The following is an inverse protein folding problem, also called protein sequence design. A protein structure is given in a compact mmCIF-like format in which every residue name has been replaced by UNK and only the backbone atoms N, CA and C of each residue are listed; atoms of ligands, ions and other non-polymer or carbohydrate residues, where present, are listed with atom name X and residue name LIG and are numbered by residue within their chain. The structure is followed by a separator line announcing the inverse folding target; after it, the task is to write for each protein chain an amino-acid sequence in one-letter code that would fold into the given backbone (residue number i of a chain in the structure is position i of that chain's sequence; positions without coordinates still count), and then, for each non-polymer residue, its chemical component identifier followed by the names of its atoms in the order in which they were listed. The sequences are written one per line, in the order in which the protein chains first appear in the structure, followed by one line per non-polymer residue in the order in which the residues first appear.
data_IF_039184808921
#
_entry.id   IF_039184808921
#
_cell.length_a   1.000
_cell.length_b   1.000
_cell.length_c   1.000
_cell.angle_alpha   90.00
_cell.angle_beta   90.00
_cell.angle_gamma   90.00
#
_symmetry.space_group_name_H-M   'P 1'
#
loop_
_entity.id
_entity.type
_entity.pdbx_description
1 polymer ?
#
# COMPACT_ATOMS: atom_id res chain seq x y z
N UNK A 1 24.97 -15.31 14.71
CA UNK A 1 24.33 -14.30 15.37
C UNK A 1 23.56 -13.34 15.17
N UNK A 2 22.40 -13.03 14.47
CA UNK A 2 21.68 -12.19 13.58
C UNK A 2 21.34 -11.18 14.64
N UNK A 3 22.40 -10.03 14.22
CA UNK A 3 22.01 -8.44 15.26
C UNK A 3 21.44 -8.06 14.25
N UNK A 4 20.24 -6.78 15.01
CA UNK A 4 19.48 -6.02 14.22
C UNK A 4 20.02 -5.26 13.36
N UNK A 5 21.12 -5.78 12.55
CA UNK A 5 22.37 -5.43 11.59
C UNK A 5 21.80 -5.20 10.07
N UNK A 6 20.27 -5.61 9.76
CA UNK A 6 20.19 -5.80 8.54
C UNK A 6 18.39 -4.54 8.27
N UNK A 7 18.43 -4.08 9.06
CA UNK A 7 16.90 -2.89 9.05
C UNK A 7 17.47 -1.57 9.35
N UNK A 8 16.82 -0.46 8.44
CA UNK A 8 17.14 0.73 8.52
C UNK A 8 15.66 0.86 8.90
N UNK A 9 15.59 1.85 10.10
CA UNK A 9 14.00 2.04 10.44
C UNK A 9 13.62 3.66 9.83
N UNK A 10 12.91 4.17 9.36
CA UNK A 10 12.13 4.90 8.88
C UNK A 10 11.18 5.76 10.00
N UNK A 11 10.97 7.11 9.66
CA UNK A 11 10.37 7.91 10.78
C UNK A 11 9.20 8.19 9.43
N UNK A 12 7.88 8.00 9.97
CA UNK A 12 6.33 8.44 9.88
C UNK A 12 6.30 9.23 9.41
N UNK A 13 6.89 10.60 9.50
CA UNK A 13 6.10 11.84 8.79
C UNK A 13 6.50 12.33 7.44
N UNK A 14 6.50 10.65 6.50
CA UNK A 14 6.79 10.71 5.44
C UNK A 14 5.29 10.01 4.56
N UNK A 15 4.90 9.22 5.83
CA UNK A 15 3.66 8.09 4.64
C UNK A 15 2.79 8.93 3.84
N UNK A 16 2.45 8.04 3.02
CA UNK A 16 0.89 8.37 2.27
C UNK A 16 -0.48 8.47 2.88
N UNK A 17 -1.34 9.22 2.20
CA UNK A 17 -2.43 9.47 2.82
C UNK A 17 -3.34 9.90 1.92
N UNK A 18 -4.62 8.76 2.00
CA UNK A 18 -5.70 8.59 1.20
C UNK A 18 -6.77 9.73 1.80
N UNK A 19 -7.20 10.27 0.52
CA UNK A 19 -8.12 11.56 1.07
C UNK A 19 -9.52 10.78 0.22
N UNK A 20 -10.91 11.44 0.58
CA UNK A 20 -11.77 11.02 0.62
C UNK A 20 -12.86 12.03 -0.48
N UNK A 21 -13.70 11.08 -1.18
CA UNK A 21 -14.75 11.38 -2.05
C UNK A 21 -16.02 10.91 -1.42
N UNK A 22 -17.22 11.76 -1.01
CA UNK A 22 -18.02 11.71 0.49
C UNK A 22 -18.93 10.61 -0.10
N UNK A 23 -19.12 9.69 0.85
CA UNK A 23 -20.52 8.92 1.03
C UNK A 23 -20.49 8.10 2.72
N UNK A 24 -21.56 8.07 3.33
CA UNK A 24 -21.83 7.91 4.64
C UNK A 24 -22.68 6.74 5.51
N UNK A 25 -22.14 5.92 6.59
CA UNK A 25 -22.32 5.82 7.67
C UNK A 25 -22.67 4.17 7.97
N UNK A 26 -21.71 3.81 8.85
CA UNK A 26 -22.12 3.26 9.82
C UNK A 26 -22.57 1.73 9.83
N UNK A 27 -21.69 0.46 10.64
CA UNK A 27 -21.43 0.45 11.95
C UNK A 27 -21.37 -1.36 12.03
N UNK A 28 -20.00 -1.91 13.11
CA UNK A 28 -19.55 -2.63 14.45
C UNK A 28 -20.83 -4.47 14.90
N UNK A 29 -19.20 -5.13 14.38
CA UNK A 29 -19.22 -5.74 15.87
C UNK A 29 -19.27 -7.25 16.13
N UNK A 30 -18.74 -8.72 16.01
CA UNK A 30 -19.09 -9.54 16.50
C UNK A 30 -18.09 -10.91 16.21
N UNK A 31 -16.31 -10.71 16.41
CA UNK A 31 -16.01 -11.59 16.17
C UNK A 31 -14.33 -11.68 15.10
N UNK A 32 -13.92 -10.91 16.18
CA UNK A 32 -12.62 -10.53 15.65
C UNK A 32 -11.27 -10.77 16.37
N UNK A 33 -10.25 -11.02 15.44
CA UNK A 33 -8.87 -10.95 15.48
C UNK A 33 -8.22 -10.59 15.98
N UNK A 34 -6.84 -10.74 17.23
CA UNK A 34 -6.07 -10.15 17.54
C UNK A 34 -4.56 -10.44 16.30
N UNK A 35 -4.72 -10.77 15.41
CA UNK A 35 -3.51 -10.63 14.38
C UNK A 35 -3.86 -11.90 13.36
N UNK A 36 -3.72 -11.84 12.23
CA UNK A 36 -4.09 -12.40 11.04
C UNK A 36 -2.48 -12.55 10.05
N UNK A 37 -2.66 -13.84 9.31
CA UNK A 37 -0.78 -14.54 8.83
C UNK A 37 -1.85 -14.74 7.45
N UNK A 38 -1.48 -13.64 6.28
CA UNK A 38 -1.86 -14.23 4.72
C UNK A 38 -0.70 -14.99 4.39
N UNK A 39 -0.76 -15.52 3.01
CA UNK A 39 -0.39 -16.75 2.17
C UNK A 39 0.30 -17.64 2.35
N UNK A 40 0.96 -18.25 1.91
CA UNK A 40 1.15 -19.69 2.03
C UNK A 40 2.93 -19.93 2.92
N UNK A 41 3.13 -21.38 3.24
CA UNK A 41 4.40 -21.00 3.83
C UNK A 41 5.45 -21.28 2.67
N UNK A 42 6.50 -20.43 2.51
CA UNK A 42 7.67 -19.95 1.72
C UNK A 42 7.22 -19.60 0.35
N UNK A 43 6.30 -18.92 0.49
CA UNK A 43 5.77 -17.16 -0.38
C UNK A 43 5.61 -16.93 0.17
N UNK A 44 5.44 -15.22 -0.41
CA UNK A 44 5.21 -14.08 0.78
C UNK A 44 4.16 -14.13 0.98
N UNK A 45 4.31 -13.51 2.83
CA UNK A 45 2.93 -13.31 3.68
C UNK A 45 3.21 -12.40 4.52
N UNK A 46 2.02 -11.86 4.92
CA UNK A 46 1.71 -10.22 5.68
C UNK A 46 1.37 -10.59 6.92
N UNK A 47 2.29 -10.66 8.13
CA UNK A 47 1.91 -10.69 9.18
C UNK A 47 0.54 -9.34 10.03
N UNK A 48 -0.74 -9.31 9.98
CA UNK A 48 -0.99 -8.43 10.05
C UNK A 48 -1.42 -8.20 11.83
N UNK A 49 -1.56 -7.03 12.54
CA UNK A 49 -1.49 -7.10 14.25
C UNK A 49 -2.51 -6.06 14.55
N UNK A 50 -3.55 -6.71 14.77
CA UNK A 50 -4.60 -5.34 14.95
C UNK A 50 -4.24 -5.19 16.52
N UNK A 51 -4.28 -3.67 16.68
CA UNK A 51 -4.31 -2.91 17.82
C UNK A 51 -5.58 -2.50 17.92
N UNK A 52 -5.71 -2.15 19.63
CA UNK A 52 -7.18 -1.13 20.08
C UNK A 52 -8.38 -2.31 19.63
N UNK A 53 -9.52 -1.62 19.49
CA UNK A 53 -10.81 -2.40 18.86
C UNK A 53 -11.21 -2.00 17.76
N UNK A 54 -11.79 -3.40 17.07
CA UNK A 54 -11.73 -3.40 15.83
C UNK A 54 -13.15 -4.29 15.86
N UNK A 55 -13.79 -4.41 14.56
CA UNK A 55 -15.45 -4.91 14.27
C UNK A 55 -14.74 -6.46 13.13
N UNK A 56 -15.68 -7.18 13.07
CA UNK A 56 -15.21 -7.97 12.00
C UNK A 56 -15.30 -7.76 10.64
N UNK A 57 -16.34 -6.70 10.45
CA UNK A 57 -16.62 -6.09 9.11
C UNK A 57 -15.34 -5.51 8.90
N UNK A 58 -14.84 -4.89 9.28
CA UNK A 58 -13.46 -3.63 9.15
C UNK A 58 -11.79 -4.89 9.19
N UNK A 59 -12.12 -5.89 9.77
CA UNK A 59 -10.85 -6.24 9.77
C UNK A 59 -11.24 -7.57 8.43
N UNK A 60 -12.08 -8.18 7.94
CA UNK A 60 -12.26 -8.51 6.52
C UNK A 60 -11.09 -7.58 5.37
N UNK A 61 -11.37 -6.90 5.41
CA UNK A 61 -10.84 -5.71 4.43
C UNK A 61 -9.50 -6.02 4.14
N UNK A 62 -8.83 -6.00 5.61
CA UNK A 62 -7.59 -6.52 5.98
C UNK A 62 -6.92 -7.46 5.58
N UNK A 63 -7.98 -8.79 5.59
CA UNK A 63 -7.40 -10.39 5.18
C UNK A 63 -7.48 -10.45 3.80
N UNK A 64 -8.47 -9.57 3.51
CA UNK A 64 -8.77 -10.10 2.10
C UNK A 64 -7.89 -9.27 0.72
N UNK A 65 -7.59 -7.58 1.22
CA UNK A 65 -6.56 -7.44 0.80
C UNK A 65 -4.84 -8.00 1.16
N UNK A 66 -4.47 -8.46 2.40
CA UNK A 66 -3.43 -9.08 2.37
C UNK A 66 -3.14 -10.42 1.94
N UNK A 67 -4.44 -11.11 1.72
CA UNK A 67 -4.41 -12.60 0.59
C UNK A 67 -4.39 -11.79 -0.67
N UNK A 68 -4.88 -11.14 -1.33
CA UNK A 68 -4.50 -10.31 -2.68
C UNK A 68 -3.32 -10.20 -2.93
N UNK A 69 -2.78 -9.47 -2.12
CA UNK A 69 -1.36 -8.82 -2.54
C UNK A 69 -0.28 -10.05 -1.70
N UNK A 70 -0.55 -11.26 -1.10
CA UNK A 70 0.42 -12.53 -1.36
C UNK A 70 0.45 -13.51 -2.26
N UNK A 71 -1.31 -13.43 -3.30
CA UNK A 71 -1.54 -13.57 -4.40
C UNK A 71 -0.45 -13.40 -5.35
N UNK A 72 -0.43 -11.88 -4.97
CA UNK A 72 0.53 -10.99 -6.57
C UNK A 72 1.37 -11.23 -6.10
N UNK A 73 2.34 -11.34 -5.03
CA UNK A 73 3.46 -11.29 -4.69
C UNK A 73 4.00 -12.72 -4.14
N UNK A 74 4.78 -13.48 -5.20
CA UNK A 74 4.81 -14.44 -5.34
C UNK A 74 6.04 -15.61 -4.46
N UNK A 75 6.99 -14.32 -4.79
CA UNK A 75 8.07 -14.49 -4.01
C UNK A 75 8.80 -14.59 -2.63
N UNK A 76 9.05 -15.48 -1.64
CA UNK A 76 9.54 -15.44 -0.63
C UNK A 76 10.90 -13.86 -0.58
N UNK A 77 11.03 -13.40 0.28
CA UNK A 77 11.92 -12.52 0.86
C UNK A 77 12.74 -12.95 2.25
N UNK A 78 14.28 -12.52 2.20
CA UNK A 78 15.27 -12.75 3.08
C UNK A 78 14.29 -12.24 4.84
N UNK A 79 13.77 -13.74 5.50
CA UNK A 79 13.55 -13.41 7.08
C UNK A 79 14.81 -12.41 7.49
N UNK A 80 14.28 -11.30 8.33
CA UNK A 80 15.07 -10.81 9.54
C UNK A 80 14.83 -10.65 10.82
N UNK A 81 15.06 -9.86 11.62
CA UNK A 81 15.08 -10.21 13.06
C UNK A 81 14.51 -8.49 13.44
N UNK A 82 13.34 -8.40 13.80
CA UNK A 82 12.74 -7.23 14.70
C UNK A 82 12.83 -6.96 16.12
N UNK A 83 13.25 -6.59 16.97
CA UNK A 83 12.95 -6.52 18.31
C UNK A 83 12.85 -7.98 19.11
N UNK A 84 14.08 -8.75 18.51
CA UNK A 84 13.97 -10.35 18.97
C UNK A 84 13.24 -11.36 18.14
N UNK A 85 12.17 -10.95 17.26
CA UNK A 85 10.78 -11.98 16.64
C UNK A 85 11.74 -12.06 15.49
N UNK A 86 11.71 -12.74 14.47
CA UNK A 86 11.67 -13.10 13.32
C UNK A 86 10.83 -12.42 12.70
N UNK A 87 10.98 -11.79 11.88
CA UNK A 87 9.76 -11.42 10.74
C UNK A 87 10.14 -12.26 9.28
N UNK A 88 9.44 -12.72 8.86
CA UNK A 88 8.98 -13.37 7.72
C UNK A 88 8.09 -12.52 6.99
N UNK A 89 9.26 -12.08 5.70
CA UNK A 89 8.22 -10.89 4.61
C UNK A 89 7.77 -9.75 5.40
N UNK A 90 7.27 -9.36 5.70
CA UNK A 90 6.38 -8.38 6.39
C UNK A 90 5.69 -8.21 7.59
N UNK A 91 5.68 -7.37 8.45
CA UNK A 91 4.49 -7.25 9.71
C UNK A 91 3.88 -5.84 9.96
N UNK A 92 2.64 -5.93 10.12
CA UNK A 92 1.35 -4.12 9.74
C UNK A 92 1.18 -4.69 11.19
N UNK A 93 1.24 -3.11 11.66
CA UNK A 93 0.63 -2.75 12.54
C UNK A 93 -0.57 -2.33 12.25
N UNK A 94 -1.75 -2.63 12.41
CA UNK A 94 -3.19 -1.73 12.25
C UNK A 94 -4.07 -1.23 13.03
N UNK A 95 -4.38 -0.37 12.91
CA UNK A 95 -5.25 0.14 14.34
C UNK A 95 -6.42 1.93 13.32
N UNK A 96 -7.13 1.44 14.35
CA UNK A 96 -7.99 2.52 13.98
C UNK A 96 -7.79 3.80 15.67
N UNK A 97 -7.67 4.89 14.71
CA UNK A 97 -7.21 5.99 15.60
C UNK A 97 -8.04 7.62 15.35
N UNK A 98 -8.55 8.20 15.85
CA UNK A 98 -8.60 9.61 15.61
C UNK A 98 -7.07 10.17 14.66
N UNK A 99 -7.66 10.65 13.79
CA UNK A 99 -6.52 11.47 12.94
C UNK A 99 -6.94 12.85 12.76
N UNK A 100 -8.05 13.15 12.03
CA UNK A 100 -8.12 14.45 12.18
C UNK A 100 -10.33 14.46 11.87
N UNK A 101 -10.98 13.68 12.19
CA UNK A 101 -12.16 13.15 12.17
C UNK A 101 -12.75 13.07 10.82
N UNK A 102 -14.25 13.20 10.47
CA UNK A 102 -14.79 12.88 9.40
C UNK A 102 -14.59 13.78 8.13
N UNK A 103 -13.62 12.95 7.52
CA UNK A 103 -13.28 12.99 6.26
C UNK A 103 -11.74 13.56 6.24
N UNK A 104 -11.19 13.77 5.33
CA UNK A 104 -9.87 14.40 5.13
C UNK A 104 -9.06 13.27 5.07
N UNK A 105 -8.22 12.79 5.93
CA UNK A 105 -7.11 11.63 6.12
C UNK A 105 -7.76 10.44 6.25
N UNK A 106 -7.99 9.39 5.49
CA UNK A 106 -8.96 8.46 5.84
C UNK A 106 -8.02 7.16 6.15
N UNK A 107 -7.18 7.27 5.95
CA UNK A 107 -5.93 6.60 5.98
C UNK A 107 -4.37 6.86 6.14
N UNK A 108 -3.37 6.24 6.76
CA UNK A 108 -2.10 6.90 6.42
C UNK A 108 -1.23 5.40 7.11
N UNK A 109 -0.38 5.37 5.94
CA UNK A 109 0.05 3.76 6.16
C UNK A 109 2.13 3.71 5.14
N UNK A 110 2.56 3.28 6.07
CA UNK A 110 3.64 2.79 5.34
C UNK A 110 4.93 2.28 6.17
N UNK A 111 5.89 1.87 5.99
CA UNK A 111 7.09 0.96 6.75
C UNK A 111 7.52 1.79 7.49
N UNK A 112 7.92 1.56 8.93
CA UNK A 112 8.89 1.85 10.02
C UNK A 112 9.91 0.84 10.04
N UNK A 113 10.00 -0.05 9.16
CA UNK A 113 11.46 -0.14 9.00
C UNK A 113 11.97 -1.00 7.24
N UNK A 114 12.66 -0.97 6.75
CA UNK A 114 13.41 -1.51 5.68
C UNK A 114 14.51 -2.58 5.71
N UNK A 115 14.59 -3.37 5.49
CA UNK A 115 15.87 -4.38 4.82
C UNK A 115 17.01 -3.54 3.99
N UNK A 116 18.15 -3.90 4.76
CA UNK A 116 19.27 -2.79 4.55
C UNK A 116 20.02 -3.84 3.07
N UNK A 117 19.54 -4.87 2.70
CA UNK A 117 19.61 -5.82 0.95
C UNK A 117 19.19 -4.71 0.23
N UNK A 118 17.86 -4.97 0.03
CA UNK A 118 17.30 -4.61 -0.80
C UNK A 118 16.50 -3.32 -0.48
N UNK A 119 16.49 -2.38 0.40
CA UNK A 119 15.37 -1.51 0.54
C UNK A 119 13.83 -2.13 1.23
N UNK A 120 13.94 -3.22 0.82
CA UNK A 120 12.07 -3.65 1.00
C UNK A 120 11.76 -3.94 2.52
N UNK A 121 10.58 -3.39 2.54
CA UNK A 121 9.70 -3.33 3.85
C UNK A 121 9.80 -4.65 4.65
N UNK A 122 10.07 -4.33 6.18
CA UNK A 122 10.62 -5.15 6.89
C UNK A 122 9.07 -5.37 7.96
N UNK A 123 8.82 -3.88 8.55
CA UNK A 123 7.49 -3.80 9.30
C UNK A 123 6.70 -2.12 8.60
N UNK A 124 5.77 -2.58 9.12
CA UNK A 124 4.82 -1.11 8.34
C UNK A 124 3.76 -0.65 9.74
N UNK A 125 3.11 0.03 9.49
CA UNK A 125 1.93 0.66 10.04
C UNK A 125 0.87 1.05 9.12
N UNK A 126 -0.64 0.81 9.46
CA UNK A 126 -1.73 1.24 9.11
C UNK A 126 -2.12 1.94 10.16
N UNK A 127 -2.88 3.16 10.06
CA UNK A 127 -3.68 4.17 10.60
C UNK A 127 -5.09 4.45 9.83
N UNK A 128 -6.42 4.43 10.61
CA UNK A 128 -7.06 5.45 9.95
C UNK A 128 -8.45 5.76 11.27
N UNK A 129 -9.02 6.58 10.19
CA UNK A 129 -9.89 7.82 11.15
C UNK A 129 -10.91 6.56 11.46
N UNK A 130 -10.83 6.40 12.87
CA UNK A 130 -12.06 5.84 13.39
C UNK A 130 -13.56 6.77 13.61
N UNK A 131 -13.56 8.01 13.24
CA UNK A 131 -14.52 8.76 12.94
C UNK A 131 -15.44 8.18 11.32
N UNK A 132 -14.31 7.73 10.37
CA UNK A 132 -14.27 7.61 8.92
C UNK A 132 -14.84 5.85 8.46
N UNK A 133 -13.76 5.71 9.37
CA UNK A 133 -14.16 3.45 9.23
C UNK A 133 -15.33 3.10 8.70
N UNK A 134 -16.66 3.41 9.74
CA UNK A 134 -17.70 2.74 9.49
C UNK A 134 -18.32 3.13 7.85
N UNK A 135 -18.34 4.71 8.38
CA UNK A 135 -19.18 4.53 6.93
C UNK A 135 -18.35 4.51 5.86
N UNK A 136 -17.45 4.30 5.37
CA UNK A 136 -16.76 3.61 4.05
C UNK A 136 -16.94 2.52 3.81
N UNK A 137 -17.19 1.96 4.95
CA UNK A 137 -17.63 0.15 5.03
C UNK A 137 -19.09 0.04 4.70
N UNK A 138 -19.87 0.85 5.37
CA UNK A 138 -20.86 1.22 4.49
C UNK A 138 -21.25 1.55 2.95
N UNK A 139 -20.66 2.30 2.72
CA UNK A 139 -20.40 2.77 1.05
C UNK A 139 -19.61 1.29 0.15
N UNK A 140 -19.31 0.53 0.59
CA UNK A 140 -18.17 -0.21 0.29
C UNK A 140 -16.85 -0.07 -0.17
N UNK A 141 -16.48 1.03 0.15
CA UNK A 141 -15.16 1.75 -0.15
C UNK A 141 -14.09 1.02 1.09
N UNK A 142 -14.56 1.03 1.84
CA UNK A 142 -13.09 1.04 3.01
C UNK A 142 -12.43 -0.17 2.70
N UNK A 143 -12.55 -1.69 1.63
CA UNK A 143 -11.79 -2.37 1.27
C UNK A 143 -10.52 -2.02 0.21
N UNK A 144 -11.31 -1.15 -0.74
CA UNK A 144 -10.21 -0.21 -1.57
C UNK A 144 -9.26 0.65 -0.62
N UNK A 145 -9.36 1.47 0.40
CA UNK A 145 -9.15 1.64 0.59
C UNK A 145 -8.16 0.85 2.16
N UNK A 146 -8.04 0.40 2.68
CA UNK A 146 -7.15 -0.45 3.33
C UNK A 146 -6.53 -1.20 2.11
N UNK A 147 -6.55 -1.74 1.11
CA UNK A 147 -5.94 -2.26 0.39
C UNK A 147 -4.92 -1.40 -0.21
N UNK A 148 -5.10 0.06 -0.70
CA UNK A 148 -4.55 0.96 -1.04
C UNK A 148 -3.16 1.51 0.13
N UNK A 149 -3.48 1.35 1.26
CA UNK A 149 -2.59 1.75 2.45
C UNK A 149 -2.05 0.66 3.03
N UNK A 150 -2.05 -0.41 1.97
CA UNK A 150 -1.51 -1.90 2.64
C UNK A 150 -0.48 -1.85 1.13
N UNK A 151 -0.84 -1.22 0.72
CA UNK A 151 0.29 -1.65 -1.03
C UNK A 151 1.13 -0.39 -0.43
N UNK A 152 1.00 0.30 -0.28
CA UNK A 152 1.88 1.76 0.83
C UNK A 152 2.63 0.88 1.60
N UNK A 153 2.85 0.40 2.68
CA UNK A 153 2.90 -0.79 3.46
C UNK A 153 3.87 -1.38 2.87
N UNK A 154 3.37 -2.26 1.87
CA UNK A 154 4.50 -2.84 0.95
C UNK A 154 5.56 -2.49 -0.04
N UNK A 155 5.45 -1.44 0.03
CA UNK A 155 6.87 -0.21 -0.42
C UNK A 155 6.29 0.68 -1.78
N UNK A 156 4.50 0.85 -2.51
CA UNK A 156 4.47 1.34 -3.59
C UNK A 156 4.66 2.92 -2.83
N UNK A 157 5.29 3.54 -3.70
CA UNK A 157 5.38 5.11 -3.38
C UNK A 157 6.10 5.20 -2.22
N UNK A 158 6.36 4.57 -1.24
CA UNK A 158 6.62 4.74 0.17
C UNK A 158 8.45 4.62 -0.33
N UNK A 159 9.09 3.85 -1.00
CA UNK A 159 10.39 3.46 -1.12
C UNK A 159 11.10 3.72 -2.46
N UNK A 160 10.47 4.46 -3.02
CA UNK A 160 11.17 4.71 -5.03
C UNK A 160 11.80 5.41 -4.58
N UNK A 161 12.09 6.89 -3.67
CA UNK A 161 12.70 7.21 -3.72
C UNK A 161 14.50 6.59 -2.88
N UNK A 162 14.12 5.72 -1.91
CA UNK A 162 15.52 4.82 -1.70
C UNK A 162 16.36 3.92 -2.47
N UNK A 163 15.47 3.79 -4.03
CA UNK A 163 15.88 2.48 -4.64
C UNK A 163 16.19 4.00 -6.52
N UNK A 164 16.13 5.06 -6.04
CA UNK A 164 16.38 6.03 -7.18
C UNK A 164 15.28 5.92 -8.61
N UNK A 165 14.21 5.53 -8.02
CA UNK A 165 13.43 5.04 -9.54
C UNK A 165 12.37 6.38 -9.10
N UNK A 166 12.43 7.88 -8.86
CA UNK A 166 11.82 8.73 -9.14
C UNK A 166 12.75 9.65 -9.98
N UNK A 167 12.03 10.50 -10.80
CA UNK A 167 12.84 11.50 -11.67
C UNK A 167 12.31 12.80 -11.32
N UNK A 168 12.71 13.76 -11.53
CA UNK A 168 12.12 14.91 -10.84
C UNK A 168 11.03 15.18 -10.18
N UNK A 169 11.75 14.10 -9.00
CA UNK A 169 10.42 14.55 -7.53
C UNK A 169 10.94 15.71 -7.34
N UNK A 170 9.27 15.98 -6.42
CA UNK A 170 9.56 17.38 -5.96
C UNK A 170 8.68 18.54 -7.01
N UNK A 171 9.14 18.48 -8.89
CA UNK A 171 9.11 19.11 -9.62
C UNK A 171 7.17 19.11 -9.91
N UNK A 172 6.48 19.61 -11.00
CA UNK A 172 5.58 19.55 -11.79
C UNK A 172 5.53 18.30 -12.49
N UNK A 173 5.93 17.57 -13.10
CA UNK A 173 6.26 16.30 -13.69
C UNK A 173 7.50 14.75 -13.33
N UNK A 174 7.22 15.04 -11.75
CA UNK A 174 7.35 14.00 -11.64
C UNK A 174 7.49 12.47 -12.26
N UNK A 175 8.22 11.64 -12.37
CA UNK A 175 8.11 10.32 -13.44
C UNK A 175 8.72 9.02 -11.90
N UNK A 176 8.00 7.71 -12.44
CA UNK A 176 8.39 6.46 -12.15
C UNK A 176 8.78 5.99 -13.03
N UNK A 177 10.49 5.85 -12.71
CA UNK A 177 11.21 4.85 -13.87
C UNK A 177 11.43 3.62 -14.81
N UNK A 178 10.79 2.61 -12.92
CA UNK A 178 10.80 1.71 -13.22
C UNK A 178 10.39 1.24 -14.52
N UNK A 179 10.58 -0.13 -15.43
CA UNK A 179 10.70 -0.99 -16.86
C UNK A 179 9.54 -1.26 -17.00
N UNK A 180 9.18 -2.14 -15.82
CA UNK A 180 8.17 -2.57 -15.96
C UNK A 180 6.93 -2.49 -15.92
N UNK A 181 6.96 -1.10 -15.08
CA UNK A 181 5.61 -0.07 -15.04
C UNK A 181 5.60 0.52 -16.45
N UNK A 182 6.61 1.44 -16.78
CA UNK A 182 6.75 2.02 -17.80
C UNK A 182 6.13 1.09 -19.50
N UNK A 183 6.69 0.16 -19.20
CA UNK A 183 6.02 -1.03 -20.12
C UNK A 183 4.70 -1.22 -20.25
N UNK A 184 3.95 -1.87 -18.87
CA UNK A 184 2.73 -1.93 -18.91
C UNK A 184 1.51 -0.59 -19.01
N UNK A 185 2.82 0.53 -18.72
CA UNK A 185 2.18 1.85 -18.97
C UNK A 185 1.55 2.66 -20.49
N UNK A 186 2.92 1.98 -21.40
CA UNK A 186 2.80 1.83 -22.86
C UNK A 186 1.27 1.04 -23.21
N UNK A 187 1.71 -0.28 -22.60
CA UNK A 187 0.60 -1.30 -23.06
C UNK A 187 -1.19 -0.45 -23.14
N UNK A 188 -1.23 -0.21 -21.77
CA UNK A 188 -2.59 -0.62 -21.49
C UNK A 188 -3.39 0.85 -21.59
N UNK A 189 -2.08 2.20 -21.71
CA UNK A 189 -2.90 3.66 -21.49
C UNK A 189 -2.47 4.26 -22.95
N UNK A 190 -1.75 3.50 -23.81
CA UNK A 190 -1.84 3.86 -24.90
C UNK A 190 -0.54 5.13 -25.01
N UNK A 191 0.29 5.22 -24.10
CA UNK A 191 1.82 6.12 -23.73
C UNK A 191 2.45 5.69 -24.62
N UNK A 192 3.11 6.40 -25.56
CA UNK A 192 4.04 6.58 -26.71
C UNK A 192 5.17 6.96 -26.36
N UNK A 193 6.50 6.14 -26.39
CA UNK A 193 7.70 6.44 -26.02
C UNK A 193 8.11 6.79 -24.52
N UNK A 194 7.18 6.38 -23.81
CA UNK A 194 7.50 6.87 -22.01
C UNK A 194 8.23 6.80 -21.65
N UNK A 195 8.75 7.63 -20.87
CA UNK A 195 10.00 7.91 -20.38
C UNK A 195 9.98 7.20 -18.89
N UNK A 196 8.60 7.04 -18.45
CA UNK A 196 8.37 6.70 -16.90
C UNK A 196 7.06 6.76 -16.86
N UNK A 197 6.38 6.40 -15.66
CA UNK A 197 4.99 6.92 -15.47
C UNK A 197 4.66 8.15 -14.81
N UNK A 198 3.86 8.93 -15.16
CA UNK A 198 3.42 10.23 -14.52
C UNK A 198 3.25 9.47 -13.17
N UNK A 199 4.00 10.64 -12.15
CA UNK A 199 3.43 10.72 -10.65
C UNK A 199 2.85 11.87 -10.59
N UNK A 200 2.16 11.66 -8.69
CA UNK A 200 1.54 12.82 -8.38
C UNK A 200 1.87 14.11 -8.25
N UNK A 201 1.94 15.32 -8.73
CA UNK A 201 2.63 16.86 -7.97
C UNK A 201 2.17 17.49 -7.46
N UNK A 202 0.72 17.13 -7.44
CA UNK A 202 0.29 18.05 -6.56
C UNK A 202 0.03 17.46 -4.81
N UNK A 203 -0.50 18.04 -3.90
CA UNK A 203 -0.81 17.45 -3.20
C UNK A 203 0.35 17.92 -1.99
N UNK A 204 0.34 17.68 -0.49
CA UNK A 204 0.97 17.62 0.46
C UNK A 204 2.15 16.71 0.57
N UNK A 205 2.93 16.08 1.44
CA UNK A 205 4.41 15.37 1.55
C UNK A 205 3.60 14.07 1.49
N UNK A 206 2.87 13.34 1.71
CA UNK A 206 2.01 12.37 1.92
C UNK A 206 1.09 12.28 0.59
N UNK A 207 1.42 12.83 -0.51
CA UNK A 207 0.06 12.74 -1.57
C UNK A 207 1.26 13.04 -2.35
N UNK A 208 2.16 13.73 -2.88
CA UNK A 208 3.02 14.17 -3.76
C UNK A 208 4.18 12.86 -4.04
N UNK A 209 4.54 12.82 -4.80
CA UNK A 209 5.69 11.89 -5.08
C UNK A 209 5.13 10.29 -4.80
N UNK A 210 4.31 9.94 -4.30
CA UNK A 210 3.96 8.84 -3.50
C UNK A 210 2.87 7.92 -4.16
N UNK A 211 2.23 8.73 -5.30
CA UNK A 211 0.77 8.26 -5.82
C UNK A 211 0.96 8.06 -7.38
N UNK A 212 0.45 7.51 -7.93
CA UNK A 212 -0.10 7.58 -9.86
C UNK A 212 -0.70 8.91 -9.51
N UNK A 213 -0.42 9.65 -11.50
CA UNK A 213 -1.09 11.81 -11.08
C UNK A 213 -2.81 11.04 -11.23
N UNK A 214 -3.29 11.31 -10.85
CA UNK A 214 -4.54 11.50 -11.09
C UNK A 214 -5.49 11.87 -12.15
N UNK A 215 -4.89 13.33 -12.27
CA UNK A 215 -5.53 13.67 -13.39
C UNK A 215 -5.02 12.77 -15.08
N UNK A 216 -4.15 11.88 -14.96
CA UNK A 216 -3.72 10.83 -16.03
C UNK A 216 -4.53 9.28 -15.59
N UNK A 217 -4.75 8.89 -14.68
CA UNK A 217 -4.89 7.64 -14.36
C UNK A 217 -6.60 7.63 -13.68
N UNK A 218 -7.38 8.87 -13.60
CA UNK A 218 -8.67 8.60 -12.66
C UNK A 218 -8.81 7.76 -11.38
N UNK A 219 -9.41 6.84 -11.59
CA UNK A 219 -10.47 6.14 -10.57
C UNK A 219 -8.86 4.50 -10.58
N UNK A 220 -8.02 4.50 -11.30
CA UNK A 220 -6.58 3.84 -10.80
C UNK A 220 -6.49 3.73 -9.16
N UNK A 221 -6.25 2.88 -8.13
CA UNK A 221 -6.63 2.22 -6.98
C UNK A 221 -5.18 2.91 -6.29
N UNK A 222 -3.99 3.40 -6.72
CA UNK A 222 -2.99 4.00 -6.40
C UNK A 222 -2.92 5.63 -6.62
N UNK A 223 -3.78 6.54 -7.26
CA UNK A 223 -3.68 7.80 -6.84
C UNK A 223 -4.20 7.81 -5.73
N UNK A 224 -3.84 9.48 -5.76
CA UNK A 224 -4.31 9.85 -3.84
C UNK A 224 -5.43 10.08 -3.77
N UNK A 225 -6.52 10.01 -4.07
CA UNK A 225 -8.10 9.94 -3.86
C UNK A 225 -8.82 8.81 -4.79
N UNK A 226 -9.24 8.22 -3.38
CA UNK A 226 -10.24 7.54 -3.65
C UNK A 226 -11.78 7.63 -4.36
N UNK A 227 -11.89 6.76 -5.53
CA UNK A 227 -13.46 6.77 -6.20
C UNK A 227 -14.49 6.09 -5.75
N UNK A 228 -15.55 6.47 -6.13
CA UNK A 228 -16.61 5.59 -6.10
C UNK A 228 -16.77 4.24 -6.85
N UNK A 229 -15.87 4.15 -7.63
CA UNK A 229 -15.31 2.78 -8.12
C UNK A 229 -13.82 3.05 -8.46
N UNK A 230 -12.74 2.20 -8.17
CA UNK A 230 -11.83 1.73 -7.91
C UNK A 230 -11.28 0.82 -9.04
N UNK A 231 -9.76 1.10 -9.94
CA UNK A 231 -9.13 -0.40 -10.30
C UNK A 231 -8.23 -0.84 -9.85
N UNK A 232 -7.17 -1.81 -9.84
CA UNK A 232 -6.21 -2.16 -9.99
C UNK A 232 -5.58 -2.38 -10.98
N UNK A 233 -4.52 -1.78 -11.72
CA UNK A 233 -3.82 -1.79 -12.50
C UNK A 233 -2.80 -2.78 -12.69
N UNK A 234 -2.28 -3.71 -14.16
CA UNK A 234 -1.08 -4.17 -13.88
C UNK A 234 0.14 -3.33 -13.96
N UNK A 235 0.09 -2.26 -13.95
CA UNK A 235 1.38 -0.92 -13.75
C UNK A 235 1.45 -0.76 -12.81
N UNK A 236 0.44 -0.93 -11.34
CA UNK A 236 0.69 -1.00 -10.31
C UNK A 236 1.33 -1.93 -9.43
N UNK A 237 1.17 -3.16 -10.01
CA UNK A 237 1.69 -4.34 -9.72
C UNK A 237 3.01 -4.57 -10.07
N UNK A 238 3.65 -3.65 -11.33
CA UNK A 238 4.23 -4.01 -12.12
C UNK A 238 5.51 -3.28 -11.11
N UNK A 239 4.99 -2.03 -11.20
CA UNK A 239 5.85 -1.23 -10.04
C UNK A 239 6.49 -1.57 -8.88
N UNK A 240 5.70 -2.86 -7.91
CA UNK A 240 5.90 -3.77 -7.01
C UNK A 240 7.45 -4.62 -7.24
N UNK A 241 7.17 -5.11 -8.72
CA UNK A 241 8.56 -5.72 -9.56
C UNK A 241 9.96 -4.84 -9.73
N UNK A 242 9.17 -3.86 -9.82
CA UNK A 242 10.41 -2.39 -10.13
C UNK A 242 11.56 -2.23 -9.08
N UNK A 243 10.43 -2.79 -7.70
CA UNK A 243 10.95 -2.11 -5.94
C UNK A 243 11.89 -3.60 -5.53
N UNK A 244 11.42 -4.71 -6.65
CA UNK A 244 12.39 -5.89 -6.26
C UNK A 244 11.61 -7.05 -5.81
N UNK A 245 9.82 -6.91 -5.68
CA UNK A 245 9.17 -7.88 -5.72
C UNK A 245 9.36 -8.80 -6.87
N UNK A 246 9.05 -10.23 -6.23
CA UNK A 246 8.47 -11.24 -7.84
C UNK A 246 7.19 -11.40 -7.67
N UNK A 247 6.79 -11.05 -8.69
CA UNK A 247 4.92 -10.75 -8.85
C UNK A 247 4.30 -11.32 -10.28
N UNK A 248 2.77 -11.30 -9.91
CA UNK A 248 2.18 -12.08 -11.37
C UNK A 248 1.48 -10.89 -11.59
N UNK A 249 1.33 -10.60 -13.16
CA UNK A 249 0.50 -10.09 -13.81
C UNK A 249 -0.16 -10.79 -15.06
N UNK A 250 -1.14 -11.48 -13.97
CA UNK A 250 -2.00 -11.97 -15.08
C UNK A 250 -3.48 -11.63 -15.01
N UNK A 251 -4.11 -11.46 -16.45
CA UNK A 251 -5.63 -11.00 -16.62
C UNK A 251 -6.60 -11.66 -15.41
N UNK A 252 -6.22 -12.76 -15.88
CA UNK A 252 -7.22 -13.42 -14.50
C UNK A 252 -7.31 -13.63 -13.35
N UNK A 253 -6.38 -12.41 -12.56
CA UNK A 253 -6.15 -11.96 -11.15
C UNK A 253 -7.23 -10.13 -11.01
N UNK A 254 -7.09 -9.56 -12.04
CA UNK A 254 -7.93 -8.44 -11.86
C UNK A 254 -9.43 -7.95 -12.34
N UNK A 255 -9.95 -9.50 -12.54
CA UNK A 255 -11.64 -9.39 -12.82
C UNK A 255 -12.39 -10.64 -11.81
N UNK A 256 -13.08 -10.45 -11.01
CA UNK A 256 -13.67 -11.22 -10.48
C UNK A 256 -14.92 -10.46 -9.49
#
# INVERSE_FOLDING_TARGET
MLGEANLTFLDTDWFAKGGNGGGNGGGGGDGTLSSYLSGDPGGYNIEIVFKKAWTVELQSAFIDSSELISDLIVGDISDVRFRGKIIDDIRIDAELTNIDGVGGILGQAGPTAIRTSDNLPATAVMEFDIADADAFNATGLWQDIVFHEMLHSVGFGSIWGFQDLLDGAGTENPLFTGAAATFTYERDFDAIDALGVPVEQVGGPGTRDSHWDEETFDNEIMTGFIDGQNFLSEMTVASLEDIGYETVWDEDFFFT
#
